data_IF_976601425389
#
_entry.id   IF_976601425389
#
_cell.length_a   1.000
_cell.length_b   1.000
_cell.length_c   1.000
_cell.angle_alpha   90.00
_cell.angle_beta   90.00
_cell.angle_gamma   90.00
#
_symmetry.space_group_name_H-M   'P 1'
#
loop_
_entity.id
_entity.type
_entity.pdbx_description
1 polymer ?
#
# COMPACT_ATOMS: atom_id res chain seq x y z
N UNK A 1 -17.96 10.69 7.34
CA UNK A 1 -18.35 9.31 8.46
C UNK A 1 -16.38 8.29 8.30
N UNK A 2 -15.54 7.73 6.66
CA UNK A 2 -14.98 7.39 7.16
C UNK A 2 -13.25 7.85 7.36
N UNK A 3 -13.44 9.06 7.06
CA UNK A 3 -12.12 9.63 7.56
C UNK A 3 -12.39 10.43 8.52
N UNK A 4 -13.20 10.92 9.54
CA UNK A 4 -12.68 11.10 10.92
C UNK A 4 -12.61 9.75 11.76
N UNK A 5 -13.25 8.43 11.64
CA UNK A 5 -12.85 6.95 11.95
C UNK A 5 -11.61 7.00 11.61
N UNK A 6 -11.21 7.41 10.33
CA UNK A 6 -9.30 7.38 9.93
C UNK A 6 -8.41 7.66 11.21
N UNK A 7 -8.80 8.71 11.82
CA UNK A 7 -8.17 9.52 12.59
C UNK A 7 -8.71 9.09 14.22
N UNK A 8 -9.03 8.63 14.30
CA UNK A 8 -9.66 8.30 15.57
C UNK A 8 -8.45 6.94 15.73
N UNK A 9 -8.88 5.92 15.17
CA UNK A 9 -8.19 5.00 14.59
C UNK A 9 -6.69 4.84 15.19
N UNK A 10 -6.06 6.05 14.72
CA UNK A 10 -4.70 5.83 14.66
C UNK A 10 -4.36 6.54 15.88
N UNK A 11 -5.15 7.14 16.50
CA UNK A 11 -5.24 7.75 17.93
C UNK A 11 -4.81 6.69 19.14
N UNK A 12 -6.47 5.44 18.83
CA UNK A 12 -6.20 4.46 19.38
C UNK A 12 -4.84 3.46 19.38
N UNK A 13 -4.18 3.55 17.85
CA UNK A 13 -3.12 2.85 18.20
C UNK A 13 -1.66 3.43 18.60
N UNK A 14 -2.26 4.52 18.84
CA UNK A 14 -0.85 5.63 19.70
C UNK A 14 0.43 6.42 18.44
N UNK A 15 -0.40 6.54 17.83
CA UNK A 15 0.10 7.74 17.03
C UNK A 15 0.04 9.12 17.23
N UNK A 16 1.05 9.56 17.45
CA UNK A 16 1.35 11.09 18.02
C UNK A 16 1.22 11.93 17.27
N UNK A 17 0.47 13.05 17.99
CA UNK A 17 -0.49 13.84 17.73
C UNK A 17 -0.16 14.90 16.02
N UNK A 18 1.10 15.31 15.79
CA UNK A 18 1.70 15.69 15.05
C UNK A 18 1.45 14.75 13.62
N UNK A 19 1.24 13.83 13.79
CA UNK A 19 1.12 12.93 12.39
C UNK A 19 -0.50 12.61 12.48
N UNK A 20 -1.44 12.53 13.17
CA UNK A 20 -3.17 12.80 13.65
C UNK A 20 -3.32 13.66 12.78
N UNK A 21 -2.89 14.98 12.76
CA UNK A 21 -3.21 16.38 12.27
C UNK A 21 -3.13 16.38 10.78
N UNK A 22 -2.08 15.40 10.38
CA UNK A 22 -2.06 15.50 8.74
C UNK A 22 -2.55 14.67 8.24
N UNK A 23 -3.88 14.01 8.94
CA UNK A 23 -4.69 12.75 8.09
C UNK A 23 -5.64 13.26 7.26
N UNK A 24 -6.40 13.89 8.33
CA UNK A 24 -7.33 14.92 7.43
C UNK A 24 -7.19 15.52 6.28
N UNK A 25 -6.31 16.80 6.28
CA UNK A 25 -5.44 17.16 4.64
C UNK A 25 -5.29 16.32 3.76
N UNK A 26 -4.54 15.22 4.17
CA UNK A 26 -3.69 14.14 3.53
C UNK A 26 -4.47 13.46 2.94
N UNK A 27 -6.14 12.59 3.74
CA UNK A 27 -7.16 12.25 3.04
C UNK A 27 -7.94 13.03 1.90
N UNK A 28 -8.26 14.49 2.21
CA UNK A 28 -8.91 15.48 1.38
C UNK A 28 -8.13 15.74 0.07
N UNK A 29 -6.78 15.61 -0.19
CA UNK A 29 -6.05 15.64 -1.23
C UNK A 29 -6.01 14.19 -1.99
N UNK A 30 -5.39 13.33 -1.13
CA UNK A 30 -5.41 12.19 -2.23
C UNK A 30 -6.66 10.95 -1.86
N UNK A 31 -6.95 11.02 -1.34
CA UNK A 31 -8.21 9.57 -1.41
C UNK A 31 -9.12 9.29 -2.56
N UNK A 32 -9.47 10.26 -3.59
CA UNK A 32 -9.74 10.34 -4.59
C UNK A 32 -11.30 10.82 -4.66
N UNK A 33 -11.81 10.31 -5.55
CA UNK A 33 -13.39 10.72 -5.61
C UNK A 33 -13.97 9.36 -5.31
N UNK A 34 -15.06 9.46 -4.94
CA UNK A 34 -15.94 8.20 -4.09
C UNK A 34 -16.80 6.95 -4.87
N UNK A 35 -16.56 7.81 -6.56
CA UNK A 35 -17.45 7.36 -7.49
C UNK A 35 -16.63 6.42 -8.80
N UNK A 36 -15.22 6.78 -8.34
CA UNK A 36 -14.19 5.44 -9.10
C UNK A 36 -14.81 3.95 -8.89
N UNK A 37 -14.44 3.54 -10.53
CA UNK A 37 -14.91 2.38 -10.73
C UNK A 37 -14.50 0.97 -9.57
N UNK A 38 -15.67 1.10 -9.36
CA UNK A 38 -15.62 -0.63 -8.28
C UNK A 38 -15.50 -1.83 -8.46
N UNK A 39 -14.16 -2.31 -8.11
CA UNK A 39 -13.46 -3.59 -8.47
C UNK A 39 -13.93 -4.45 -7.26
N UNK A 40 -13.71 -6.29 -7.47
CA UNK A 40 -13.83 -6.82 -6.45
C UNK A 40 -12.07 -6.97 -5.69
N UNK A 41 -12.33 -6.79 -4.51
CA UNK A 41 -11.09 -6.30 -3.87
C UNK A 41 -11.31 -7.55 -2.53
N UNK A 42 -9.84 -8.17 -2.49
CA UNK A 42 -9.70 -9.41 -1.75
C UNK A 42 -9.27 -8.36 -0.15
N UNK A 43 -8.75 -7.39 0.09
CA UNK A 43 -8.27 -6.16 0.76
C UNK A 43 -6.99 -6.50 1.77
N UNK A 44 -7.17 -7.82 1.95
CA UNK A 44 -6.17 -8.23 3.08
C UNK A 44 -4.87 -9.35 2.08
N UNK A 45 -4.04 -8.92 1.10
CA UNK A 45 -3.01 -9.63 0.38
C UNK A 45 -2.08 -9.62 1.07
N UNK A 46 -1.71 -10.72 2.26
CA UNK A 46 -0.17 -10.60 2.45
C UNK A 46 0.21 -11.89 2.39
N UNK A 47 1.60 -11.93 2.55
CA UNK A 47 2.27 -12.86 2.17
C UNK A 47 1.69 -14.63 2.92
N UNK A 48 1.15 -14.09 3.74
CA UNK A 48 0.84 -15.75 4.69
C UNK A 48 -0.46 -16.08 4.01
N UNK A 49 -0.89 -15.07 2.61
CA UNK A 49 -2.38 -15.55 2.24
C UNK A 49 -1.75 -16.14 0.55
N UNK A 50 -0.71 -16.07 0.88
CA UNK A 50 -0.31 -16.92 -0.81
C UNK A 50 0.58 -17.79 -0.94
N UNK A 51 -0.36 -19.05 -1.92
CA UNK A 51 0.37 -20.35 -2.02
C UNK A 51 1.16 -20.46 -2.77
N UNK A 52 2.33 -20.79 -2.81
CA UNK A 52 3.31 -21.15 -4.05
C UNK A 52 3.81 -22.97 -4.27
N UNK A 53 4.15 -23.04 -5.16
CA UNK A 53 5.05 -24.14 -5.75
C UNK A 53 6.20 -24.24 -6.28
N UNK A 54 6.91 -24.96 -6.17
CA UNK A 54 8.07 -24.86 -6.92
C UNK A 54 7.47 -25.25 -8.44
N UNK A 55 8.68 -24.53 -9.08
CA UNK A 55 8.47 -24.66 -10.55
C UNK A 55 10.00 -23.81 -11.30
N UNK A 56 11.01 -25.23 -11.68
CA UNK A 56 11.96 -25.31 -12.18
C UNK A 56 12.89 -25.02 -11.36
N UNK A 57 13.72 -23.26 -11.40
CA UNK A 57 14.95 -22.96 -9.98
C UNK A 57 13.95 -22.31 -9.43
N UNK A 58 12.76 -21.77 -9.75
CA UNK A 58 12.11 -20.90 -9.05
C UNK A 58 10.58 -21.23 -8.38
N UNK A 59 10.11 -19.99 -8.01
CA UNK A 59 8.49 -20.47 -7.32
C UNK A 59 7.40 -19.75 -8.33
N UNK A 60 6.25 -20.56 -8.72
CA UNK A 60 4.97 -20.03 -9.34
C UNK A 60 4.07 -19.74 -8.02
N UNK A 61 2.73 -18.66 -8.07
CA UNK A 61 1.97 -18.54 -7.35
C UNK A 61 1.00 -19.38 -7.67
N UNK A 62 0.93 -20.31 -6.83
CA UNK A 62 -0.42 -21.46 -7.01
C UNK A 62 -1.54 -20.98 -6.25
N UNK A 63 -2.02 -20.57 -5.53
CA UNK A 63 -3.47 -19.90 -4.67
C UNK A 63 -3.09 -18.74 -3.66
N UNK A 64 -4.64 -18.09 -3.56
CA UNK A 64 -4.66 -17.00 -2.91
C UNK A 64 -6.03 -17.74 -1.95
N UNK A 65 -5.83 -17.33 -0.95
CA UNK A 65 -6.59 -17.95 0.13
C UNK A 65 -7.39 -16.81 1.42
N UNK A 66 -8.47 -17.03 1.68
CA UNK A 66 -8.67 -15.80 3.18
C UNK A 66 -9.30 -14.42 2.40
N UNK A 67 -10.54 -14.91 1.68
CA UNK A 67 -11.42 -13.99 1.05
C UNK A 67 -12.43 -13.35 2.04
N UNK A 68 -12.14 -13.89 3.17
CA UNK A 68 -13.60 -13.36 4.08
C UNK A 68 -14.23 -11.79 4.32
N UNK A 69 -12.48 -11.33 4.08
CA UNK A 69 -12.75 -9.44 3.97
C UNK A 69 -13.55 -9.06 3.12
N UNK A 70 -13.36 -9.75 1.78
CA UNK A 70 -13.84 -9.50 0.45
C UNK A 70 -14.69 -8.20 0.19
N UNK A 71 -14.47 -7.72 -0.54
CA UNK A 71 -15.45 -6.32 -0.79
C UNK A 71 -15.60 -5.49 -2.14
N UNK A 72 -16.41 -5.20 -2.53
CA UNK A 72 -16.11 -4.09 -3.66
C UNK A 72 -15.80 -2.28 -3.43
N UNK A 73 -14.89 -1.73 -4.29
CA UNK A 73 -14.51 -0.71 -3.97
C UNK A 73 -13.18 -0.16 -4.92
N UNK A 74 -12.53 0.91 -5.00
CA UNK A 74 -11.46 1.72 -6.22
C UNK A 74 -10.34 0.71 -5.59
N UNK A 75 -9.49 0.01 -6.88
CA UNK A 75 -9.00 -0.81 -6.90
C UNK A 75 -7.44 -0.27 -6.16
N UNK A 76 -6.85 0.87 -6.13
CA UNK A 76 -6.23 1.60 -5.07
C UNK A 76 -6.10 0.75 -3.63
N UNK A 77 -7.20 0.16 -3.06
CA UNK A 77 -7.47 0.14 -1.75
C UNK A 77 -6.73 -1.43 -2.01
N UNK A 78 -7.18 -2.24 -2.77
CA UNK A 78 -5.97 -3.53 -2.85
C UNK A 78 -4.36 -3.36 -2.67
N UNK A 79 -3.76 -2.59 -3.13
CA UNK A 79 -2.06 -2.33 -3.26
C UNK A 79 -1.63 -1.57 -1.71
N UNK A 80 -2.50 -1.20 -1.10
CA UNK A 80 -2.16 -0.65 0.13
C UNK A 80 -1.91 -1.78 0.97
N UNK A 81 -2.36 -3.21 1.24
CA UNK A 81 -1.88 -4.43 2.00
C UNK A 81 -1.13 -4.77 1.29
N UNK A 82 -0.46 -4.61 0.00
CA UNK A 82 0.39 -5.34 -1.05
C UNK A 82 1.51 -4.79 -0.95
N UNK A 83 1.23 -3.11 -1.16
CA UNK A 83 2.71 -2.61 -0.72
C UNK A 83 3.83 -2.83 0.60
N UNK A 84 2.56 -3.04 1.50
CA UNK A 84 3.65 -3.31 2.83
C UNK A 84 3.83 -4.55 3.17
N UNK A 85 2.91 -5.19 2.68
CA UNK A 85 3.02 -6.92 3.19
C UNK A 85 3.56 -7.83 2.46
N UNK A 86 3.46 -7.89 0.86
CA UNK A 86 3.87 -8.35 -0.10
C UNK A 86 5.32 -7.63 -0.54
N UNK A 87 5.09 -6.25 -1.07
CA UNK A 87 6.65 -6.25 -1.51
C UNK A 87 7.68 -5.45 -0.49
N UNK A 88 6.94 -5.02 0.71
CA UNK A 88 7.70 -4.58 1.38
C UNK A 88 8.38 -3.32 1.60
N UNK A 89 7.84 -2.43 0.13
CA UNK A 89 8.91 -1.24 0.05
C UNK A 89 10.08 -2.10 -0.78
N UNK A 90 10.04 -2.62 -2.15
CA UNK A 90 10.55 -2.84 -2.91
C UNK A 90 9.61 -2.49 -4.06
N UNK A 91 10.54 -1.24 -4.66
CA UNK A 91 10.20 -0.77 -6.05
C UNK A 91 9.84 -1.31 -7.13
N UNK A 92 10.39 -2.24 -7.15
CA UNK A 92 10.72 -3.51 -8.45
C UNK A 92 9.57 -4.15 -8.28
N UNK A 93 9.38 -4.66 -7.13
CA UNK A 93 8.39 -6.27 -6.86
C UNK A 93 7.18 -5.43 -6.96
N UNK A 94 6.74 -4.07 -6.14
CA UNK A 94 5.81 -3.69 -6.32
C UNK A 94 5.13 -2.83 -7.69
N UNK A 95 6.53 -2.55 -8.59
CA UNK A 95 6.00 -2.37 -9.85
C UNK A 95 5.34 -3.11 -10.95
N UNK A 96 6.00 -4.75 -10.36
CA UNK A 96 5.60 -5.66 -11.64
C UNK A 96 4.31 -6.18 -11.04
N UNK A 97 4.12 -6.37 -9.75
CA UNK A 97 2.67 -6.46 -9.44
C UNK A 97 1.74 -5.47 -9.98
N UNK A 98 2.07 -4.10 -9.75
CA UNK A 98 0.94 -3.47 -10.35
C UNK A 98 0.68 -3.22 -11.51
N UNK A 99 1.53 -3.34 -12.17
CA UNK A 99 1.31 -3.70 -14.40
C UNK A 99 1.00 -4.91 -14.37
N UNK A 100 1.24 -5.99 -13.60
CA UNK A 100 0.61 -7.94 -13.72
C UNK A 100 -0.95 -7.62 -13.28
N UNK A 101 -1.23 -6.43 -12.54
CA UNK A 101 -2.70 -6.07 -12.09
C UNK A 101 -3.34 -4.86 -13.00
N UNK A 102 -2.77 -4.55 -14.15
CA UNK A 102 -3.34 -4.15 -15.38
C UNK A 102 -3.17 -2.33 -15.15
N UNK A 103 -2.18 -1.73 -14.22
CA UNK A 103 -1.96 -0.46 -14.28
C UNK A 103 -0.77 -0.04 -15.60
N UNK A 104 -1.40 0.58 -16.06
CA UNK A 104 -0.69 1.41 -17.21
C UNK A 104 0.75 2.21 -16.56
N UNK A 105 1.66 2.60 -17.18
CA UNK A 105 2.58 3.13 -17.24
C UNK A 105 2.57 4.45 -16.98
N UNK A 106 1.59 4.84 -17.20
CA UNK A 106 1.16 6.59 -16.99
C UNK A 106 0.17 6.57 -15.70
N UNK A 107 -0.19 5.45 -15.24
CA UNK A 107 -0.70 5.72 -13.38
C UNK A 107 0.25 5.35 -12.58
N UNK A 108 1.90 4.75 -12.80
CA UNK A 108 2.59 4.73 -11.87
C UNK A 108 3.28 6.37 -11.65
N UNK A 109 3.11 7.08 -11.55
CA UNK A 109 3.41 8.40 -11.38
C UNK A 109 3.42 8.94 -9.54
N UNK A 110 4.16 9.72 -9.55
CA UNK A 110 4.68 10.50 -8.54
C UNK A 110 3.78 10.15 -7.49
N UNK A 111 2.42 10.37 -8.30
CA UNK A 111 0.72 10.49 -7.03
C UNK A 111 0.51 9.47 -6.81
N UNK A 112 1.18 7.95 -7.15
CA UNK A 112 0.54 7.03 -6.99
C UNK A 112 0.75 6.51 -5.21
N UNK A 113 1.86 6.52 -4.91
CA UNK A 113 2.46 6.23 -3.36
C UNK A 113 1.20 6.99 -2.49
N UNK A 114 0.93 8.35 -3.15
CA UNK A 114 0.12 9.01 -1.38
C UNK A 114 -1.47 8.26 -1.82
N UNK A 115 -2.15 7.98 -2.77
CA UNK A 115 -2.99 7.77 -3.29
C UNK A 115 -2.97 6.15 -2.45
N UNK A 116 -2.18 5.44 -2.25
CA UNK A 116 -2.01 3.59 -1.62
C UNK A 116 -1.80 4.12 -0.20
N UNK A 117 -1.04 5.39 0.13
CA UNK A 117 -1.00 5.82 1.68
C UNK A 117 -2.43 5.97 2.26
N UNK A 118 -3.06 7.04 1.55
CA UNK A 118 -4.30 7.13 1.56
C UNK A 118 -5.32 5.92 1.95
N UNK A 119 -5.70 5.13 0.60
CA UNK A 119 -6.16 3.56 1.07
C UNK A 119 -5.67 2.93 2.24
N UNK A 120 -4.41 2.93 2.99
CA UNK A 120 -4.00 2.18 3.53
C UNK A 120 -4.72 3.06 5.21
N UNK A 121 -4.57 4.33 5.33
CA UNK A 121 -5.23 5.36 5.80
C UNK A 121 -6.60 4.92 6.13
N UNK A 122 -7.25 4.87 5.55
CA UNK A 122 -8.71 4.48 5.50
C UNK A 122 -9.14 3.18 5.36
N UNK A 123 -8.31 2.02 5.37
CA UNK A 123 -8.06 0.63 5.25
C UNK A 123 -8.81 0.77 6.80
N UNK A 124 -9.58 -0.64 7.45
CA UNK A 124 -10.08 -1.07 8.47
C UNK A 124 -9.28 -1.81 9.70
N UNK A 125 -8.15 -2.30 9.44
CA UNK A 125 -7.19 -2.72 10.06
C UNK A 125 -5.92 -1.52 10.01
N UNK A 126 -6.04 -0.18 9.64
CA UNK A 126 -5.15 0.32 9.44
C UNK A 126 -4.49 0.62 11.43
N UNK A 127 -2.55 0.38 10.66
CA UNK A 127 -1.87 0.93 12.24
C UNK A 127 -0.67 1.54 11.56
N UNK A 128 -0.70 2.61 11.90
CA UNK A 128 0.47 3.49 11.38
C UNK A 128 1.82 2.94 12.64
N UNK A 129 1.47 3.09 13.52
CA UNK A 129 2.28 3.02 14.47
C UNK A 129 3.16 1.10 14.40
N UNK A 130 2.41 0.33 13.85
CA UNK A 130 2.57 -1.20 13.19
C UNK A 130 3.49 -1.07 12.48
N UNK A 131 3.27 -0.26 11.11
CA UNK A 131 3.54 -0.17 9.92
C UNK A 131 4.99 0.25 9.67
N UNK A 132 5.30 1.77 11.00
CA UNK A 132 6.44 1.81 10.51
C UNK A 132 7.08 1.18 11.49
N UNK A 133 7.14 0.03 12.73
CA UNK A 133 8.19 -0.57 13.11
C UNK A 133 8.28 -1.70 12.17
N UNK A 134 7.52 -2.04 11.06
CA UNK A 134 8.00 -2.93 9.90
C UNK A 134 8.89 -2.32 9.12
N UNK A 135 8.77 -1.17 8.56
CA UNK A 135 9.18 -0.54 7.25
C UNK A 135 9.91 0.95 8.14
N UNK A 136 10.84 1.18 8.76
CA UNK A 136 11.15 2.05 9.87
C UNK A 136 11.49 3.16 8.64
N UNK A 137 11.13 4.21 8.85
CA UNK A 137 11.97 5.48 7.93
C UNK A 137 11.84 6.80 9.18
N UNK A 138 13.66 6.32 9.50
CA UNK A 138 13.89 7.43 10.90
C UNK A 138 14.49 8.79 10.43
N UNK A 139 13.16 9.80 10.93
CA UNK A 139 13.34 11.43 10.85
C UNK A 139 12.63 11.66 9.96
N UNK A 140 11.37 10.36 9.32
CA UNK A 140 10.47 10.85 8.83
C UNK A 140 9.59 11.79 9.84
N UNK A 141 8.71 12.98 9.05
CA UNK A 141 8.05 13.58 10.07
C UNK A 141 6.58 14.16 9.08
N UNK A 142 6.41 13.84 8.25
CA UNK A 142 5.35 13.66 6.98
C UNK A 142 4.82 12.23 6.19
N UNK A 143 3.36 12.51 6.09
CA UNK A 143 3.00 11.32 5.90
C UNK A 143 3.29 11.02 4.01
N UNK A 144 3.71 11.71 3.18
CA UNK A 144 4.11 11.35 1.74
C UNK A 144 5.22 11.07 1.71
N UNK A 145 6.30 11.43 3.13
CA UNK A 145 7.42 10.72 3.22
C UNK A 145 7.10 9.44 3.18
N UNK A 146 6.65 8.79 4.24
CA UNK A 146 5.61 7.41 4.27
C UNK A 146 5.29 6.58 3.69
N UNK A 147 4.65 7.95 2.73
CA UNK A 147 3.86 7.17 1.51
C UNK A 147 5.07 6.44 -0.12
N UNK A 148 6.34 7.28 -0.01
CA UNK A 148 7.13 7.38 -1.16
C UNK A 148 8.16 6.43 -0.61
N UNK A 149 8.34 6.27 1.07
CA UNK A 149 9.17 4.89 1.34
C UNK A 149 8.53 3.60 1.31
N UNK A 150 7.13 3.39 2.03
CA UNK A 150 6.13 1.90 1.56
C UNK A 150 5.72 1.66 0.21
N UNK A 151 5.29 2.69 -0.55
CA UNK A 151 4.52 2.17 -2.51
C UNK A 151 5.81 3.03 -2.98
N UNK A 152 7.36 2.85 -2.87
CA UNK A 152 8.24 3.59 -3.77
C UNK A 152 8.09 2.37 -5.19
N UNK A 153 8.05 3.22 -6.26
CA UNK A 153 7.79 2.93 -7.68
C UNK A 153 8.61 2.83 -8.47
N UNK A 154 9.51 4.34 -7.94
CA UNK A 154 11.08 4.80 -8.65
C UNK A 154 11.85 3.92 -8.57
N UNK A 155 12.45 3.14 -9.91
CA UNK A 155 13.47 2.13 -9.79
C UNK A 155 14.71 3.19 -9.60
N UNK A 156 15.66 2.87 -9.14
CA UNK A 156 16.94 2.92 -9.21
C UNK A 156 17.49 3.27 -10.69
N UNK A 157 18.13 4.15 -11.18
CA UNK A 157 18.93 3.38 -12.58
C UNK A 157 19.64 2.07 -12.42
N UNK A 158 19.57 1.26 -13.36
CA UNK A 158 20.61 -0.11 -13.42
C UNK A 158 21.64 0.45 -13.06
N UNK A 159 22.71 0.07 -12.00
CA UNK A 159 23.98 -0.02 -12.15
C UNK A 159 24.28 -1.22 -12.84
N UNK A 160 24.31 -1.30 -13.89
CA UNK A 160 25.30 -2.19 -14.76
C UNK A 160 26.61 -3.03 -13.54
N UNK A 161 26.01 -4.14 -13.15
CA UNK A 161 26.86 -5.21 -13.13
C UNK A 161 28.24 -5.06 -13.96
N UNK A 162 29.38 -4.87 -13.90
CA UNK A 162 30.91 -4.79 -14.52
C UNK A 162 30.43 -6.80 -14.90
N UNK A 163 30.44 -6.93 -15.68
CA UNK A 163 30.95 -8.45 -16.28
C UNK A 163 32.40 -9.21 -15.86
#
# INVERSE_FOLDING_TARGET
AQRRQAVERQRQCGMPEPWLEQIEPFLERWAGPADTEQVLLHTEIMREHLLVEPQGSGWRLSGLFDFEPSMRGARDYEFASIGLFVSGGDARALRCILRACGYADAELDGALPNRLMAMALLHRYSNLPWYLQRLPLPGATRLEQLAAHWWRIDEPPLTRRPA
#
